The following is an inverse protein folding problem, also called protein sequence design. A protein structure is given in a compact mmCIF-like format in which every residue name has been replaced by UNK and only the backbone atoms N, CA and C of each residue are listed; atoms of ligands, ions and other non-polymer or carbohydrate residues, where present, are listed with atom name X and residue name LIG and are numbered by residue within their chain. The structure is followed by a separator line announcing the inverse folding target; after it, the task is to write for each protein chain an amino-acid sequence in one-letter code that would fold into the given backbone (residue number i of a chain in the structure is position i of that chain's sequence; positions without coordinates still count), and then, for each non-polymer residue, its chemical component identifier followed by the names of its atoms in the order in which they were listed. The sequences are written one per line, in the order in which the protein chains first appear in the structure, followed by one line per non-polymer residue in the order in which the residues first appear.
data_IF_748395304592
#
_entry.id   IF_748395304592
#
_cell.length_a   1.000
_cell.length_b   1.000
_cell.length_c   1.000
_cell.angle_alpha   90.00
_cell.angle_beta   90.00
_cell.angle_gamma   90.00
#
_symmetry.space_group_name_H-M   'P 1'
#
loop_
_entity.id
_entity.type
_entity.pdbx_description
1 polymer ?
#
# COMPACT_ATOMS: atom_id res chain seq x y z
N UNK A 1 2.02 -7.81 -8.72
CA UNK A 1 1.19 -6.72 -9.20
C UNK A 1 2.22 -4.85 -8.94
N UNK A 2 1.96 -4.48 -7.89
CA UNK A 2 2.86 -3.56 -7.29
C UNK A 2 4.50 -3.61 -7.79
N UNK A 3 4.76 -4.12 -7.47
CA UNK A 3 6.18 -4.18 -7.51
C UNK A 3 6.75 -3.67 -9.18
N UNK A 4 6.10 -4.49 -10.19
CA UNK A 4 6.07 -4.38 -11.46
C UNK A 4 5.66 -3.09 -12.21
N UNK A 5 4.74 -2.62 -11.17
CA UNK A 5 3.69 -1.02 -12.13
C UNK A 5 5.37 -0.17 -11.67
N UNK A 6 5.75 -0.11 -10.42
CA UNK A 6 6.41 0.89 -9.70
C UNK A 6 7.84 0.85 -10.30
N UNK A 7 8.37 -0.43 -11.16
CA UNK A 7 9.81 -0.42 -11.95
C UNK A 7 9.78 -0.28 -13.10
N UNK A 8 8.14 -0.34 -13.71
CA UNK A 8 8.07 0.02 -15.10
C UNK A 8 7.84 1.65 -15.12
N UNK A 9 7.33 2.25 -14.11
CA UNK A 9 7.20 3.75 -14.32
C UNK A 9 8.23 4.30 -13.79
N UNK A 10 9.36 3.27 -13.06
CA UNK A 10 11.02 4.23 -13.04
C UNK A 10 11.50 4.06 -14.09
N UNK A 11 11.36 3.39 -15.05
CA UNK A 11 12.40 2.69 -15.91
C UNK A 11 13.48 2.07 -15.59
N UNK A 12 12.81 1.03 -14.67
CA UNK A 12 13.70 0.16 -13.70
C UNK A 12 14.12 -1.42 -14.55
N UNK A 13 14.99 -2.12 -14.68
CA UNK A 13 14.53 -3.46 -14.50
C UNK A 13 13.50 -4.41 -14.34
N UNK A 14 12.66 -4.96 -14.54
CA UNK A 14 12.04 -5.84 -14.64
C UNK A 14 12.19 -6.99 -13.91
N UNK A 15 13.09 -7.25 -14.39
CA UNK A 15 14.45 -8.73 -14.15
C UNK A 15 14.50 -8.27 -12.51
N UNK A 16 14.47 -7.51 -11.98
CA UNK A 16 15.45 -7.20 -10.81
C UNK A 16 14.17 -7.16 -9.95
N UNK A 17 12.64 -7.25 -10.06
CA UNK A 17 11.43 -6.86 -9.33
C UNK A 17 11.14 -7.91 -8.22
N UNK A 18 11.98 -9.06 -8.18
CA UNK A 18 12.26 -9.89 -6.73
C UNK A 18 13.28 -9.46 -6.08
N UNK A 19 14.18 -8.56 -6.21
CA UNK A 19 15.17 -7.56 -5.06
C UNK A 19 14.19 -6.59 -5.08
N UNK A 20 13.51 -5.96 -5.49
CA UNK A 20 12.75 -4.50 -5.11
C UNK A 20 11.90 -5.14 -3.98
N UNK A 21 11.17 -6.28 -4.56
CA UNK A 21 9.94 -6.76 -3.01
C UNK A 21 10.80 -7.52 -2.30
N UNK A 22 11.87 -7.98 -2.31
CA UNK A 22 12.76 -8.93 -0.57
C UNK A 22 13.21 -7.87 -0.04
N UNK A 23 13.51 -6.52 -0.48
CA UNK A 23 14.41 -5.81 0.09
C UNK A 23 12.78 -4.49 0.53
N UNK A 24 12.06 -4.31 -0.13
CA UNK A 24 11.01 -3.38 0.62
C UNK A 24 10.46 -4.17 1.89
N UNK A 25 10.08 -5.30 1.63
CA UNK A 25 10.04 -6.13 2.98
C UNK A 25 10.87 -6.58 3.91
N UNK A 26 12.02 -6.33 3.98
CA UNK A 26 12.97 -6.05 5.07
C UNK A 26 12.97 -4.68 5.47
N UNK A 27 12.52 -3.94 4.39
CA UNK A 27 12.79 -2.35 5.36
C UNK A 27 11.07 -2.43 6.10
N UNK A 28 10.03 -3.05 5.77
CA UNK A 28 8.74 -3.21 6.49
C UNK A 28 8.41 -3.83 7.58
N UNK A 29 8.65 -5.10 7.45
CA UNK A 29 8.05 -6.09 7.82
C UNK A 29 8.92 -6.63 9.38
N UNK A 30 10.20 -6.61 9.15
CA UNK A 30 11.44 -7.27 10.54
C UNK A 30 10.75 -6.49 11.38
N UNK A 31 9.45 -6.58 12.55
CA UNK A 31 9.65 -6.29 13.67
C UNK A 31 10.28 -7.19 14.39
N UNK A 32 11.65 -7.00 15.14
CA UNK A 32 12.66 -7.28 15.43
C UNK A 32 14.11 -7.82 15.03
N UNK A 33 13.77 -7.49 13.94
CA UNK A 33 15.29 -7.18 13.34
C UNK A 33 15.29 -6.20 14.22
N UNK A 34 17.26 -6.31 14.42
CA UNK A 34 17.97 -5.43 15.16
C UNK A 34 18.10 -3.97 14.01
N UNK A 35 17.62 -2.74 14.66
CA UNK A 35 17.55 -1.19 13.58
C UNK A 35 18.55 -1.35 12.21
N UNK A 36 19.30 -2.04 12.24
CA UNK A 36 20.87 -2.36 11.53
C UNK A 36 20.25 -2.87 10.16
N UNK A 37 18.93 -3.47 10.33
CA UNK A 37 18.62 -4.70 8.92
C UNK A 37 17.59 -3.85 8.35
N UNK A 38 17.17 -2.94 8.84
CA UNK A 38 15.91 -2.10 7.94
C UNK A 38 17.16 -0.93 7.75
N UNK A 39 18.31 -0.44 8.28
CA UNK A 39 19.25 0.66 7.49
C UNK A 39 19.79 -0.03 6.29
N UNK A 40 20.43 -1.16 6.42
CA UNK A 40 20.87 -2.48 5.51
C UNK A 40 19.73 -2.25 4.31
N UNK A 41 19.03 -2.41 4.09
CA UNK A 41 17.84 -2.21 3.00
C UNK A 41 17.70 -0.85 2.65
N UNK A 42 17.79 -0.19 3.44
CA UNK A 42 17.55 1.44 2.88
C UNK A 42 18.75 1.51 2.04
N UNK A 43 20.16 1.28 2.59
CA UNK A 43 21.62 1.48 2.13
C UNK A 43 21.84 0.46 0.77
N UNK A 44 21.29 -0.53 0.50
CA UNK A 44 20.70 -1.09 -1.09
C UNK A 44 20.28 -1.04 -1.91
N UNK A 45 19.04 0.15 -1.33
CA UNK A 45 17.88 0.59 -2.03
C UNK A 45 18.68 1.63 -2.95
N UNK A 46 19.41 2.73 -2.09
CA UNK A 46 20.49 4.13 -1.80
C UNK A 46 21.35 3.91 -3.33
N UNK A 47 22.29 2.56 -2.97
CA UNK A 47 23.41 1.78 -3.80
C UNK A 47 22.90 2.10 -5.79
N UNK A 48 21.83 0.75 -5.46
CA UNK A 48 21.04 0.38 -6.21
C UNK A 48 20.25 1.90 -7.31
N UNK A 49 19.96 2.48 -7.07
CA UNK A 49 19.00 3.31 -7.30
C UNK A 49 19.66 4.57 -7.47
N UNK A 50 21.26 5.42 -7.12
CA UNK A 50 21.69 6.29 -7.54
C UNK A 50 23.10 5.78 -8.85
N UNK A 51 23.29 4.40 -9.45
CA UNK A 51 23.09 3.84 -10.34
C UNK A 51 22.90 4.34 -11.82
N UNK A 52 21.25 4.14 -11.29
CA UNK A 52 20.15 4.25 -12.67
C UNK A 52 20.00 5.92 -12.40
N UNK A 53 19.81 6.17 -11.65
CA UNK A 53 19.90 8.06 -11.36
C UNK A 53 20.83 8.78 -12.23
N UNK A 54 22.44 7.87 -11.98
CA UNK A 54 23.43 8.69 -13.00
C UNK A 54 23.35 8.34 -14.18
N UNK A 55 23.03 7.53 -14.60
CA UNK A 55 22.92 6.75 -15.87
C UNK A 55 21.58 7.71 -16.65
N UNK A 56 20.78 8.27 -16.43
CA UNK A 56 19.36 9.28 -16.49
C UNK A 56 20.46 10.48 -16.75
N UNK A 57 20.57 11.08 -15.58
CA UNK A 57 21.68 12.45 -16.51
C UNK A 57 22.73 12.31 -17.62
N UNK A 58 23.03 10.71 -17.74
CA UNK A 58 24.09 11.08 -18.85
C UNK A 58 23.60 10.72 -20.23
N UNK A 59 22.35 9.88 -19.51
CA UNK A 59 21.39 9.35 -20.81
C UNK A 59 20.16 9.41 -20.30
N UNK A 60 19.24 10.61 -20.57
CA UNK A 60 18.57 11.42 -20.68
C UNK A 60 17.12 10.14 -20.95
N UNK A 61 15.87 9.72 -20.10
CA UNK A 61 15.15 8.83 -20.61
C UNK A 61 13.57 9.53 -20.14
N UNK A 62 12.69 9.38 -20.68
CA UNK A 62 10.77 9.85 -20.47
C UNK A 62 10.55 9.03 -19.67
N UNK A 63 10.74 8.74 -18.62
CA UNK A 63 10.17 7.96 -17.30
C UNK A 63 10.26 8.89 -16.43
N UNK A 64 9.81 8.34 -15.05
CA UNK A 64 9.45 9.07 -13.62
C UNK A 64 10.99 9.56 -12.93
N UNK A 65 12.04 8.75 -13.20
CA UNK A 65 13.14 9.61 -13.23
C UNK A 65 13.94 11.00 -13.82
N UNK A 66 13.69 10.63 -14.93
CA UNK A 66 13.78 11.93 -16.18
C UNK A 66 12.94 12.93 -15.74
N UNK A 67 11.94 12.81 -15.08
CA UNK A 67 10.79 13.54 -14.91
C UNK A 67 11.00 14.55 -13.25
N UNK A 68 11.89 13.39 -12.48
CA UNK A 68 11.98 13.69 -11.45
C UNK A 68 12.95 14.84 -11.36
N UNK A 69 14.48 14.30 -12.29
CA UNK A 69 15.78 14.92 -12.72
C UNK A 69 15.46 16.34 -13.04
N UNK A 70 14.41 16.60 -13.76
CA UNK A 70 14.03 17.99 -14.47
C UNK A 70 12.99 18.79 -13.65
N UNK A 71 12.62 18.18 -12.33
CA UNK A 71 11.44 18.70 -11.35
C UNK A 71 12.14 19.96 -10.77
N UNK A 72 11.25 21.09 -10.56
CA UNK A 72 11.73 21.76 -9.41
C UNK A 72 11.14 22.18 -8.17
N UNK A 73 11.93 22.90 -6.64
CA UNK A 73 10.82 22.72 -5.77
C UNK A 73 11.42 24.44 -5.21
N UNK A 74 10.54 24.95 -5.09
CA UNK A 74 10.27 26.69 -4.93
C UNK A 74 11.84 27.05 -5.92
N UNK A 75 11.96 26.91 -7.42
CA UNK A 75 12.48 27.25 -9.02
C UNK A 75 14.04 26.38 -8.45
N UNK A 76 14.34 25.48 -7.96
CA UNK A 76 15.33 24.79 -7.57
C UNK A 76 15.14 23.71 -7.98
N UNK A 77 16.09 23.16 -9.21
CA UNK A 77 16.50 21.74 -9.82
C UNK A 77 16.67 20.70 -8.09
N UNK A 78 15.77 19.47 -8.37
CA UNK A 78 16.23 18.57 -7.45
C UNK A 78 17.53 18.14 -7.56
N UNK A 79 18.53 17.85 -6.19
CA UNK A 79 19.79 17.18 -6.59
C UNK A 79 19.16 15.97 -6.58
N UNK A 80 20.85 15.23 -7.14
CA UNK A 80 20.36 13.99 -7.45
C UNK A 80 19.85 13.00 -5.99
N UNK A 81 20.67 13.12 -5.22
CA UNK A 81 20.11 12.24 -4.22
C UNK A 81 19.14 12.46 -3.34
N UNK A 82 18.46 14.20 -3.72
CA UNK A 82 17.02 14.21 -3.38
C UNK A 82 16.28 13.02 -4.37
N UNK A 83 16.35 12.68 -5.60
CA UNK A 83 15.68 12.39 -6.36
C UNK A 83 15.80 10.52 -6.12
N UNK A 84 16.55 9.99 -5.51
CA UNK A 84 17.33 9.04 -5.08
C UNK A 84 16.21 9.03 -4.05
N UNK A 85 16.34 9.81 -2.93
CA UNK A 85 15.61 9.58 -1.58
C UNK A 85 13.54 9.24 -2.02
N UNK A 86 13.50 10.48 -3.16
CA UNK A 86 11.94 10.10 -3.69
C UNK A 86 11.67 9.09 -4.18
N UNK A 87 12.27 8.69 -5.01
CA UNK A 87 12.46 7.08 -5.56
C UNK A 87 12.33 5.80 -4.46
N UNK A 88 13.57 6.03 -3.85
CA UNK A 88 12.64 4.81 -2.17
C UNK A 88 11.47 5.16 -1.70
N UNK A 89 11.40 6.49 -1.41
CA UNK A 89 10.09 6.89 -0.90
C UNK A 89 8.46 6.13 -1.53
N UNK A 90 8.56 6.15 -2.73
CA UNK A 90 7.95 6.03 -3.96
C UNK A 90 7.72 4.28 -4.11
N UNK A 91 8.87 3.42 -3.64
CA UNK A 91 8.93 1.77 -3.64
C UNK A 91 8.52 1.70 -2.62
N UNK A 92 9.09 1.74 -1.83
CA UNK A 92 8.74 1.73 0.10
C UNK A 92 6.77 1.76 0.22
N UNK A 93 6.70 3.14 -0.31
CA UNK A 93 4.94 3.10 -0.06
C UNK A 93 3.99 2.28 -1.08
N UNK A 94 4.44 2.29 -2.22
CA UNK A 94 3.38 1.86 -3.31
C UNK A 94 3.92 0.49 -2.89
N UNK A 95 4.82 -0.24 -3.35
CA UNK A 95 4.71 -1.62 -3.37
C UNK A 95 3.98 -2.57 -2.06
N UNK A 96 4.42 -2.37 -0.78
CA UNK A 96 3.63 -3.51 0.14
C UNK A 96 2.10 -2.88 0.47
N UNK A 97 1.98 -1.81 0.43
CA UNK A 97 0.48 -1.11 0.84
C UNK A 97 -0.37 -1.33 -0.13
N UNK A 98 -0.30 -1.47 -1.93
CA UNK A 98 -0.96 -1.89 -2.58
C UNK A 98 -1.23 -3.67 -2.82
N UNK A 99 0.21 -4.30 -2.57
CA UNK A 99 -0.14 -5.68 -2.20
C UNK A 99 -0.64 -5.74 -1.20
N UNK A 100 -0.80 -5.65 0.15
CA UNK A 100 -1.12 -5.68 0.95
C UNK A 100 -3.43 -5.25 1.26
N UNK A 101 -3.16 -4.82 0.35
CA UNK A 101 -4.77 -3.74 0.28
C UNK A 101 -5.47 -5.06 -0.94
N UNK A 102 -4.86 -5.71 -1.98
CA UNK A 102 -5.29 -6.18 -2.56
C UNK A 102 -5.61 -8.42 -2.34
N UNK A 103 -4.29 -8.37 -1.48
CA UNK A 103 -4.69 -9.66 -0.89
C UNK A 103 -5.25 -9.56 0.14
N UNK A 104 -6.09 -8.59 1.14
CA UNK A 104 -6.98 -8.08 1.82
C UNK A 104 -8.36 -8.40 1.06
N UNK A 105 -8.36 -7.52 0.41
CA UNK A 105 -9.51 -7.43 -0.63
C UNK A 105 -9.87 -9.07 -1.31
N UNK A 106 -8.57 -9.72 -1.92
CA UNK A 106 -8.82 -11.19 -2.15
C UNK A 106 -8.86 -12.25 -1.27
N UNK A 107 -8.38 -11.71 0.14
CA UNK A 107 -8.85 -13.00 1.37
C UNK A 107 -10.19 -12.62 2.22
N UNK A 108 -11.26 -11.40 2.10
CA UNK A 108 -12.43 -11.04 2.23
C UNK A 108 -13.13 -12.17 1.68
N UNK A 109 -13.22 -12.20 0.15
CA UNK A 109 -14.14 -13.04 -1.06
C UNK A 109 -13.57 -14.46 -0.96
N UNK A 110 -12.66 -14.34 -0.78
CA UNK A 110 -12.83 -15.90 -0.13
C UNK A 110 -13.05 -16.41 0.81
N UNK A 111 -13.54 -15.92 1.86
CA UNK A 111 -14.09 -16.36 2.77
C UNK A 111 -15.46 -15.54 3.20
N UNK A 112 -15.91 -14.97 1.95
CA UNK A 112 -17.29 -14.26 2.14
C UNK A 112 -17.44 -14.97 0.46
N UNK A 113 -18.83 -15.98 0.03
CA UNK A 113 -18.67 -16.24 -0.70
C UNK A 113 -19.99 -15.95 -1.41
N UNK A 114 -20.99 -15.11 -0.89
CA UNK A 114 -21.83 -14.14 -0.96
C UNK A 114 -20.96 -13.08 -1.96
N UNK A 115 -20.58 -11.98 -0.87
CA UNK A 115 -20.02 -10.92 -1.62
C UNK A 115 -19.14 -11.37 -3.02
N UNK A 116 -18.46 -12.73 -2.68
CA UNK A 116 -17.68 -12.92 -4.17
C UNK A 116 -19.00 -13.03 -5.53
N UNK A 117 -19.83 -13.89 -5.60
CA UNK A 117 -20.38 -13.91 -6.31
C UNK A 117 -21.55 -12.59 -6.65
N UNK A 118 -21.75 -12.40 -5.34
CA UNK A 118 -22.45 -10.85 -6.20
C UNK A 118 -21.19 -9.92 -7.07
N UNK A 119 -20.05 -9.99 -6.64
CA UNK A 119 -19.43 -9.41 -7.53
C UNK A 119 -18.45 -9.79 -9.45
N UNK A 120 -18.94 -11.27 -9.00
CA UNK A 120 -18.66 -12.25 -10.16
C UNK A 120 -19.95 -11.50 -11.52
N UNK A 121 -21.21 -11.84 -10.71
CA UNK A 121 -22.32 -11.42 -11.52
C UNK A 121 -22.73 -9.88 -11.69
N UNK A 122 -22.26 -9.08 -10.90
CA UNK A 122 -22.23 -7.22 -11.28
C UNK A 122 -20.56 -7.04 -10.92
N UNK A 123 -19.89 -6.84 -12.03
CA UNK A 123 -18.66 -6.34 -12.32
C UNK A 123 -17.90 -5.03 -11.56
N UNK A 124 -19.61 -4.49 -12.00
CA UNK A 124 -20.19 -3.03 -12.13
C UNK A 124 -19.59 -2.49 -10.64
N UNK A 125 -19.64 -3.17 -9.94
CA UNK A 125 -19.67 -3.01 -8.34
C UNK A 125 -18.42 -2.97 -7.50
N UNK A 126 -17.32 -3.58 -8.79
CA UNK A 126 -16.07 -3.80 -7.93
C UNK A 126 -15.00 -2.41 -7.48
N UNK A 127 -15.27 -1.15 -7.88
CA UNK A 127 -15.00 0.22 -7.70
C UNK A 127 -15.63 0.52 -6.15
N UNK A 128 -16.76 0.04 -5.86
CA UNK A 128 -17.83 0.20 -4.67
C UNK A 128 -17.11 -0.28 -3.65
N UNK A 129 -16.81 -1.76 -3.71
CA UNK A 129 -16.41 -2.59 -3.28
C UNK A 129 -15.27 -2.80 -2.65
N UNK A 130 -14.19 -2.32 -3.25
CA UNK A 130 -12.64 -1.57 -3.39
C UNK A 130 -12.67 -0.66 -2.26
N UNK A 131 -13.69 0.75 -2.24
CA UNK A 131 -13.36 1.51 -1.43
C UNK A 131 -13.87 0.77 -0.03
N UNK A 132 -14.61 0.03 -0.20
CA UNK A 132 -15.25 -0.64 1.23
C UNK A 132 -14.08 -1.61 1.74
N UNK A 133 -13.42 -2.46 1.04
CA UNK A 133 -12.22 -3.09 1.08
C UNK A 133 -11.27 -2.37 2.16
N UNK A 134 -10.82 -0.92 1.30
CA UNK A 134 -10.01 -0.35 2.05
C UNK A 134 -10.61 0.58 3.47
N UNK A 135 -11.42 0.65 3.17
CA UNK A 135 -12.42 0.99 4.64
C UNK A 135 -12.52 -0.10 5.52
N UNK A 136 -12.20 -1.22 5.36
CA UNK A 136 -12.54 -2.29 6.50
C UNK A 136 -11.20 -2.77 6.60
N UNK A 137 -9.77 -2.74 6.01
CA UNK A 137 -9.23 -3.51 5.68
C UNK A 137 -7.84 -2.65 5.41
N UNK A 138 -7.83 -1.35 5.72
CA UNK A 138 -6.66 0.17 5.62
C UNK A 138 -5.64 -0.91 6.24
N UNK A 139 -4.66 -0.56 5.60
CA UNK A 139 -3.22 -1.39 5.99
C UNK A 139 -2.09 -0.40 6.33
N UNK A 140 -2.61 0.57 6.63
CA UNK A 140 -1.41 1.49 7.26
C UNK A 140 -2.06 2.20 8.40
N UNK A 141 -1.28 2.05 9.81
CA UNK A 141 -0.77 2.54 10.90
C UNK A 141 0.05 3.61 11.01
N UNK A 142 0.19 4.91 10.74
CA UNK A 142 0.84 5.78 11.00
C UNK A 142 1.13 6.43 12.69
N UNK A 143 2.31 7.29 12.10
CA UNK A 143 2.25 7.92 13.50
C UNK A 143 3.30 9.40 13.14
N UNK A 144 3.02 10.36 14.08
CA UNK A 144 3.28 12.00 14.29
C UNK A 144 4.24 12.41 15.37
N UNK A 145 4.80 12.94 15.26
CA UNK A 145 5.74 13.58 16.38
C UNK A 145 5.29 15.02 16.89
N UNK A 146 5.05 15.35 17.93
CA UNK A 146 4.60 16.11 18.85
C UNK A 146 5.46 17.75 18.39
N UNK A 147 4.88 18.78 17.90
CA UNK A 147 6.45 19.22 17.53
C UNK A 147 6.20 20.36 19.17
N UNK A 148 5.90 20.51 19.80
CA UNK A 148 5.56 21.37 20.62
C UNK A 148 4.54 20.99 22.03
N UNK A 149 4.91 21.63 23.13
CA UNK A 149 3.90 21.22 24.53
C UNK A 149 2.41 21.47 24.13
N UNK A 150 1.67 20.79 24.35
CA UNK A 150 0.41 21.00 23.74
C UNK A 150 -0.58 20.03 24.36
N UNK A 151 -1.70 20.30 24.99
CA UNK A 151 -3.10 19.65 25.75
C UNK A 151 -4.09 19.43 23.92
N UNK A 152 -4.44 17.78 24.07
CA UNK A 152 -5.43 17.58 23.19
C UNK A 152 -6.30 16.91 23.68
N UNK A 153 -7.42 16.98 23.43
CA UNK A 153 -8.77 16.70 24.10
C UNK A 153 -8.49 15.85 25.61
N UNK A 154 -7.81 16.93 26.28
CA UNK A 154 -7.85 16.74 27.88
C UNK A 154 -6.38 15.65 28.06
N UNK A 155 -5.44 15.62 27.28
CA UNK A 155 -4.25 14.77 27.65
C UNK A 155 -3.09 15.69 27.05
N UNK A 156 -2.37 15.81 28.09
CA UNK A 156 -1.09 16.57 27.88
C UNK A 156 0.06 15.81 27.15
N UNK A 157 0.71 16.10 26.24
CA UNK A 157 1.42 16.31 25.05
C UNK A 157 2.60 16.86 24.85
N UNK A 158 3.74 16.13 25.35
CA UNK A 158 4.97 17.20 25.63
C UNK A 158 5.76 16.92 23.71
N UNK A 159 6.67 17.81 23.77
CA UNK A 159 7.61 17.97 22.38
C UNK A 159 8.43 16.28 22.25
N UNK A 160 8.15 16.31 20.86
CA UNK A 160 8.74 14.75 20.83
C UNK A 160 8.17 13.77 21.31
N UNK A 161 6.92 13.85 22.14
CA UNK A 161 6.08 12.51 21.81
C UNK A 161 5.80 11.86 20.68
N UNK A 162 5.41 10.70 20.55
CA UNK A 162 4.48 9.42 18.91
C UNK A 162 2.76 9.89 19.45
N UNK A 163 2.01 10.50 18.80
CA UNK A 163 1.22 10.36 18.15
C UNK A 163 0.84 9.27 17.28
N UNK A 164 0.53 7.98 17.39
CA UNK A 164 -0.17 6.82 16.98
C UNK A 164 -1.61 7.28 16.01
N UNK A 165 -1.53 6.98 14.46
CA UNK A 165 -2.77 7.32 13.87
C UNK A 165 -3.39 5.98 13.42
N UNK A 166 -4.11 5.38 14.27
CA UNK A 166 -4.34 3.47 13.28
C UNK A 166 -5.69 4.37 12.62
N UNK A 167 -5.35 4.08 11.27
CA UNK A 167 -6.43 4.68 10.52
C UNK A 167 -7.28 3.05 10.29
N UNK A 168 -7.00 1.90 10.44
CA UNK A 168 -7.59 0.76 10.56
C UNK A 168 -8.82 1.05 11.58
N UNK A 169 -8.56 1.89 12.92
CA UNK A 169 -9.39 1.75 14.22
C UNK A 169 -10.46 3.18 13.54
N UNK A 170 -9.97 4.26 13.19
CA UNK A 170 -10.68 5.53 12.54
C UNK A 170 -11.61 5.05 11.45
N UNK A 171 -11.16 4.21 10.84
CA UNK A 171 -12.47 3.25 9.48
C UNK A 171 -13.66 2.33 10.62
N UNK A 172 -13.25 2.77 11.64
CA UNK A 172 -14.52 1.31 12.09
C UNK A 172 -15.47 2.11 13.34
N UNK A 173 -15.38 3.57 13.27
CA UNK A 173 -15.60 4.64 14.10
C UNK A 173 -17.37 4.34 14.27
N UNK A 174 -18.49 3.89 14.26
CA UNK A 174 -19.84 3.71 14.48
C UNK A 174 -19.97 5.32 14.38
N UNK A 175 -19.79 6.67 14.96
CA UNK A 175 -19.69 7.43 15.05
C UNK A 175 -19.65 8.31 13.14
N UNK A 176 -18.96 7.54 12.52
CA UNK A 176 -18.63 7.74 11.19
C UNK A 176 -19.61 6.84 10.03
N UNK A 177 -19.57 5.86 10.05
CA UNK A 177 -19.91 4.22 9.45
C UNK A 177 -21.17 3.68 10.56
N UNK A 178 -22.42 4.06 9.54
CA UNK A 178 -23.01 2.89 9.95
C UNK A 178 -22.72 1.36 9.75
N UNK A 179 -23.19 0.90 11.20
CA UNK A 179 -22.48 -1.33 10.60
C UNK A 179 -21.16 -0.97 10.69
N UNK A 180 -19.99 -0.05 11.23
CA UNK A 180 -18.54 0.09 11.21
C UNK A 180 -18.08 -1.06 11.09
N UNK A 181 -18.26 -2.05 11.46
CA UNK A 181 -17.64 -3.29 11.63
C UNK A 181 -17.83 -4.39 10.56
N UNK A 182 -18.89 -3.93 9.86
CA UNK A 182 -19.16 -5.11 8.97
C UNK A 182 -18.56 -4.34 7.55
N UNK A 183 -18.11 -5.33 6.74
CA UNK A 183 -18.01 -5.41 5.55
C UNK A 183 -19.63 -5.15 4.34
N UNK A 184 -19.72 -4.07 3.55
CA UNK A 184 -20.85 -3.66 3.17
C UNK A 184 -20.20 -3.34 1.76
N UNK A 185 -20.04 -4.45 0.66
CA UNK A 185 -19.79 -4.04 -0.68
C UNK A 185 -20.28 -3.06 -1.16
N UNK A 186 -21.06 -2.16 -1.08
CA UNK A 186 -21.93 -1.39 -2.06
C UNK A 186 -22.27 -0.27 -0.94
N UNK A 187 -21.42 0.16 -0.23
CA UNK A 187 -21.71 1.26 1.23
C UNK A 187 -21.79 2.48 0.18
N UNK A 188 -22.85 3.07 0.13
CA UNK A 188 -22.86 4.69 -0.46
C UNK A 188 -21.78 5.74 0.40
N UNK A 189 -22.00 6.22 1.34
CA UNK A 189 -21.38 6.71 1.92
C UNK A 189 -20.16 6.15 2.59
N UNK A 190 -18.70 6.24 2.22
CA UNK A 190 -17.41 5.96 2.31
C UNK A 190 -16.51 6.86 2.20
N UNK A 191 -16.54 7.61 3.15
CA UNK A 191 -15.33 8.70 3.62
C UNK A 191 -13.96 8.43 4.34
N UNK A 192 -13.71 6.82 3.79
CA UNK A 192 -12.81 6.70 5.47
C UNK A 192 -11.07 7.29 4.67
N UNK A 193 -10.08 7.00 5.73
CA UNK A 193 -9.27 7.32 5.57
C UNK A 193 -8.24 6.77 5.68
N UNK A 194 -8.22 5.70 4.15
CA UNK A 194 -7.33 4.69 4.47
C UNK A 194 -5.63 5.10 3.80
N UNK A 195 -5.90 6.40 3.30
CA UNK A 195 -5.23 6.93 2.61
C UNK A 195 -4.42 8.30 2.98
N UNK A 196 -5.05 8.35 4.46
CA UNK A 196 -4.17 9.83 5.90
C UNK A 196 -5.25 10.48 4.53
N UNK A 197 -5.53 12.04 5.68
CA UNK A 197 -6.09 13.18 5.57
C UNK A 197 -4.73 14.04 5.04
N UNK A 198 -5.45 15.64 4.52
CA UNK A 198 -4.37 16.43 5.14
C UNK A 198 -3.20 16.51 3.87
N UNK A 199 -2.52 17.15 4.33
CA UNK A 199 -1.07 17.63 3.52
C UNK A 199 -0.87 16.61 3.08
N UNK A 200 -0.81 15.19 3.97
CA UNK A 200 0.22 14.19 3.70
C UNK A 200 -1.01 12.65 3.04
N UNK A 201 -2.15 13.33 2.31
CA UNK A 201 -2.51 12.36 2.03
C UNK A 201 -2.09 11.27 1.11
N UNK A 202 -2.30 10.09 0.68
CA UNK A 202 -1.30 9.29 -0.20
C UNK A 202 -1.27 9.87 -1.75
N UNK A 203 -0.39 10.35 -2.07
CA UNK A 203 -0.07 10.70 -3.61
C UNK A 203 -0.72 9.69 -4.56
N UNK A 204 -0.24 7.99 -3.97
CA UNK A 204 -0.67 7.28 -5.19
C UNK A 204 -1.59 6.28 -5.10
N UNK A 205 -3.23 7.53 -4.28
CA UNK A 205 -4.24 6.61 -4.01
C UNK A 205 -5.38 5.86 -5.45
N UNK A 206 -4.68 7.20 -6.42
CA UNK A 206 -5.64 6.74 -7.61
C UNK A 206 -5.30 5.48 -8.26
N UNK A 207 -3.57 5.28 -8.30
CA UNK A 207 -3.35 4.23 -8.92
C UNK A 207 -3.04 3.11 -8.25
N UNK A 208 -3.28 3.15 -6.73
CA UNK A 208 -3.38 1.95 -5.65
C UNK A 208 -5.74 1.25 -6.01
N UNK A 209 -5.80 2.41 -6.36
CA UNK A 209 -7.64 1.94 -6.57
C UNK A 209 -7.63 1.16 -7.72
N UNK A 210 -6.93 1.89 -8.54
CA UNK A 210 -6.60 1.24 -10.38
C UNK A 210 -6.06 -0.39 -10.17
N UNK A 211 -4.94 -0.02 -9.43
CA UNK A 211 -4.59 -1.74 -9.49
C UNK A 211 -5.03 -2.79 -8.69
N UNK A 212 -5.94 -2.08 -7.71
CA UNK A 212 -6.70 -2.88 -6.84
C UNK A 212 -8.09 -3.59 -7.74
N UNK A 213 -8.42 -2.75 -8.03
CA UNK A 213 -9.66 -2.82 -9.13
C UNK A 213 -9.50 -3.97 -10.25
N UNK A 214 -8.19 -3.71 -11.02
CA UNK A 214 -8.13 -4.67 -12.13
C UNK A 214 -7.09 -5.93 -11.90
N UNK A 215 -6.87 -5.74 -10.61
CA UNK A 215 -6.27 -7.45 -9.82
C UNK A 215 -7.22 -8.17 -9.65
N UNK A 216 -8.31 -7.14 -9.04
CA UNK A 216 -9.78 -8.30 -7.99
C UNK A 216 -10.27 -8.61 -9.26
N UNK A 217 -10.85 -7.64 -10.52
CA UNK A 217 -11.70 -7.98 -11.61
C UNK A 217 -10.50 -8.97 -12.39
N UNK A 218 -9.56 -8.94 -12.73
CA UNK A 218 -9.15 -10.30 -13.77
C UNK A 218 -9.24 -11.47 -12.91
N UNK A 219 -8.85 -11.23 -11.53
CA UNK A 219 -8.88 -12.75 -10.62
C UNK A 219 -10.08 -13.22 -10.81
N UNK A 220 -11.33 -12.34 -10.25
CA UNK A 220 -12.91 -13.27 -10.25
C UNK A 220 -13.12 -13.32 -11.77
N UNK A 221 -12.43 -13.01 -12.74
CA UNK A 221 -13.09 -13.74 -14.20
C UNK A 221 -12.31 -14.86 -14.50
N UNK A 222 -10.80 -15.13 -14.14
CA UNK A 222 -10.31 -15.96 -14.24
C UNK A 222 -10.58 -17.55 -12.77
N UNK A 223 -10.94 -16.80 -12.07
CA UNK A 223 -11.61 -18.01 -10.73
C UNK A 223 -12.61 -17.04 -9.68
N UNK A 224 -13.99 -17.55 -10.88
CA UNK A 224 -14.86 -16.75 -9.94
C UNK A 224 -15.23 -17.87 -8.76
N UNK A 225 -14.99 -18.92 -8.76
CA UNK A 225 -15.12 -19.77 -7.07
C UNK A 225 -13.97 -19.89 -6.55
N UNK A 226 -13.64 -19.95 -5.66
CA UNK A 226 -12.77 -20.04 -4.59
C UNK A 226 -12.84 -20.09 -3.08
N UNK A 227 -12.05 -20.68 -2.43
CA UNK A 227 -11.75 -20.46 -0.54
C UNK A 227 -10.25 -20.49 -0.08
N UNK A 228 -10.45 -19.86 0.81
CA UNK A 228 -9.12 -19.91 1.50
C UNK A 228 -9.22 -21.65 2.04
N UNK A 229 -8.23 -22.17 1.36
CA UNK A 229 -7.66 -23.57 2.04
C UNK A 229 -7.67 -24.04 3.66
N UNK A 230 -8.60 -24.68 4.03
CA UNK A 230 -8.86 -24.74 5.52
C UNK A 230 -8.03 -25.84 6.35
N UNK A 231 -6.65 -26.42 5.24
CA UNK A 231 -5.91 -27.23 5.69
C UNK A 231 -4.36 -26.55 5.86
N UNK A 232 -4.37 -25.27 5.17
CA UNK A 232 -3.30 -24.32 5.11
C UNK A 232 -3.55 -22.75 6.10
N UNK A 233 -2.93 -22.49 6.90
CA UNK A 233 -2.78 -20.77 7.68
C UNK A 233 -2.61 -20.27 6.61
N UNK A 234 -3.20 -18.98 7.00
CA UNK A 234 -3.56 -17.45 6.55
C UNK A 234 -2.42 -17.01 7.48
N UNK A 235 -1.10 -16.37 6.65
CA UNK A 235 -0.14 -15.54 7.69
C UNK A 235 -0.36 -13.93 7.12
N UNK A 236 -0.20 -12.98 8.43
CA UNK A 236 -0.44 -11.88 8.28
C UNK A 236 0.65 -11.22 8.79
N UNK A 237 0.85 -10.06 8.23
CA UNK A 237 1.85 -8.99 8.50
C UNK A 237 1.55 -8.86 10.15
N UNK A 238 2.86 -8.08 10.66
CA UNK A 238 2.66 -7.41 12.31
C UNK A 238 3.56 -6.47 11.89
N UNK A 239 3.97 -5.76 11.21
CA UNK A 239 4.21 -4.46 10.82
C UNK A 239 3.73 -3.83 10.81
N UNK A 240 4.17 -2.38 10.52
CA UNK A 240 3.23 -0.75 10.15
C UNK A 240 2.79 -1.32 8.98
N UNK A 241 2.36 -2.11 8.22
CA UNK A 241 2.00 -2.39 7.53
C UNK A 241 1.58 -3.75 7.02
N UNK A 242 -0.36 -3.41 7.33
CA UNK A 242 -0.76 -4.93 7.68
C UNK A 242 -1.87 -5.44 6.18
N UNK A 243 -1.49 -6.63 5.94
CA UNK A 243 -2.05 -7.40 4.78
C UNK A 243 -1.90 -8.91 4.96
N UNK A 244 -1.77 -9.99 4.61
CA UNK A 244 -1.90 -11.35 4.61
C UNK A 244 -0.47 -11.32 3.26
N UNK A 245 0.50 -12.40 3.73
CA UNK A 245 1.73 -12.68 3.35
C UNK A 245 1.48 -14.06 2.49
N UNK A 246 0.59 -14.90 3.72
CA UNK A 246 0.57 -16.18 2.59
C UNK A 246 -1.25 -16.27 2.68
N UNK A 247 -1.79 -16.66 1.62
CA UNK A 247 -2.94 -17.00 1.38
C UNK A 247 -3.15 -18.19 0.59
N UNK A 248 -3.12 -19.14 1.22
CA UNK A 248 -3.60 -20.63 0.63
C UNK A 248 -5.08 -20.67 0.18
N UNK A 249 -5.29 -20.44 -1.42
CA UNK A 249 -6.66 -20.70 -2.01
C UNK A 249 -6.53 -22.33 -2.55
N UNK A 250 -8.12 -22.45 -2.52
CA UNK A 250 -8.44 -23.61 -3.10
C UNK A 250 -9.37 -23.33 -4.17
N UNK A 251 -8.69 -23.43 -5.66
CA UNK A 251 -9.76 -23.01 -6.65
C UNK A 251 -11.18 -24.10 -6.93
N UNK A 252 -12.19 -23.72 -6.49
CA UNK A 252 -13.09 -24.49 -6.67
C UNK A 252 -14.11 -24.53 -8.28
N UNK A 253 -13.70 -23.46 -9.06
CA UNK A 253 -13.64 -23.36 -10.86
C UNK A 253 -13.03 -22.37 -11.11
N UNK A 254 -12.82 -22.83 -12.88
CA UNK A 254 -11.99 -21.76 -13.51
C UNK A 254 -12.77 -21.33 -14.75
N UNK A 255 -13.11 -20.16 -15.24
CA UNK A 255 -13.74 -20.01 -16.22
C UNK A 255 -13.12 -20.01 -17.66
#
# INVERSE_FOLDING_TARGET
IPVYVIARMLGLPLEDSDYFRDTVHLVLEEIGAEFGDRRAGFEKLDAYLAVHVRDHIENPKDDLIGFLLNAKIYDQPLSPEHVVGTIILLMVAGIDTTWSGIGSSLWHLASNSVDRRRLVENPDMIPAAIEEFLRAYAPVTMARIVKEDMEFHGVQMKQEDWVLLPFPAANRDDKQFANAHEVVIDREENRHAAFGLGIHRCLGSNLARLEMNVAVEVFLQRFPDFSVDANEMVTWSTGQVRGPRTLPFVVNARA
#
